data_IF_560508431006
#
_entry.id   IF_560508431006
#
_cell.length_a   1.000
_cell.length_b   1.000
_cell.length_c   1.000
_cell.angle_alpha   90.00
_cell.angle_beta   90.00
_cell.angle_gamma   90.00
#
_symmetry.space_group_name_H-M   'P 1'
#
loop_
_entity.id
_entity.type
_entity.pdbx_description
1 polymer ?
#
# COMPACT_ATOMS: atom_id res chain seq x y z
N UNK A 1 37.60 12.49 46.15
CA UNK A 1 37.83 11.47 44.74
C UNK A 1 36.59 10.73 44.90
N UNK A 2 36.52 9.74 45.94
CA UNK A 2 35.70 8.50 45.49
C UNK A 2 34.42 9.32 44.90
N UNK A 3 33.73 10.57 45.02
CA UNK A 3 32.01 11.18 44.93
C UNK A 3 32.62 11.35 42.97
N UNK A 4 33.49 11.75 42.60
CA UNK A 4 33.58 12.15 41.14
C UNK A 4 33.85 10.66 40.60
N UNK A 5 34.13 9.32 41.30
CA UNK A 5 34.04 8.31 40.21
C UNK A 5 32.40 7.78 40.43
N UNK A 6 32.26 8.23 41.12
CA UNK A 6 30.66 7.42 41.37
C UNK A 6 29.37 8.39 40.55
N UNK A 7 29.85 9.78 40.27
CA UNK A 7 29.21 10.39 39.46
C UNK A 7 29.58 10.06 37.77
N UNK A 8 30.71 9.99 37.96
CA UNK A 8 30.86 9.46 36.08
C UNK A 8 30.70 8.42 35.86
N UNK A 9 30.89 6.90 36.76
CA UNK A 9 29.92 5.94 36.75
C UNK A 9 28.72 5.65 36.27
N UNK A 10 27.84 7.19 37.21
CA UNK A 10 26.37 6.96 36.76
C UNK A 10 26.09 7.73 35.35
N UNK A 11 27.30 8.65 35.29
CA UNK A 11 26.51 9.42 33.97
C UNK A 11 26.82 8.20 32.62
N UNK A 12 28.00 7.80 32.66
CA UNK A 12 28.79 7.02 31.95
C UNK A 12 27.43 5.69 31.65
N UNK A 13 26.97 5.11 32.56
CA UNK A 13 25.89 4.12 32.12
C UNK A 13 24.32 4.61 32.15
N UNK A 14 24.43 6.07 32.42
CA UNK A 14 23.02 6.79 31.97
C UNK A 14 23.11 7.31 30.16
N UNK A 15 24.77 7.59 29.52
CA UNK A 15 24.61 7.94 28.35
C UNK A 15 24.86 6.53 27.80
N UNK A 16 25.59 5.71 27.86
CA UNK A 16 25.51 4.20 27.56
C UNK A 16 24.14 3.60 26.94
N UNK A 17 22.70 3.90 28.29
CA UNK A 17 22.08 3.39 27.85
C UNK A 17 21.05 4.20 26.82
N UNK A 18 21.31 5.28 26.42
CA UNK A 18 20.40 6.34 25.70
C UNK A 18 21.62 5.98 24.42
N UNK A 19 22.50 6.48 24.21
CA UNK A 19 23.36 5.69 23.07
C UNK A 19 22.95 4.85 22.48
N UNK A 20 22.65 3.91 22.90
CA UNK A 20 22.94 2.45 22.13
C UNK A 20 21.50 1.94 21.52
N UNK A 21 19.97 2.71 22.03
CA UNK A 21 18.87 2.87 21.34
C UNK A 21 19.09 3.39 20.05
N UNK A 22 19.61 4.70 20.43
CA UNK A 22 19.29 5.59 19.31
C UNK A 22 20.36 4.85 18.34
N UNK A 23 21.69 4.32 18.23
CA UNK A 23 22.56 4.00 17.42
C UNK A 23 21.54 2.85 17.12
N UNK A 24 21.14 2.17 17.20
CA UNK A 24 20.37 0.80 16.50
C UNK A 24 19.29 1.51 16.02
N UNK A 25 18.40 2.48 16.16
CA UNK A 25 17.84 2.79 15.50
C UNK A 25 17.50 3.54 14.27
N UNK A 26 18.86 4.44 14.24
CA UNK A 26 19.69 5.40 13.15
C UNK A 26 20.28 3.81 12.33
N UNK A 27 20.84 2.82 12.36
CA UNK A 27 21.28 2.11 11.88
C UNK A 27 19.94 1.28 11.19
N UNK A 28 19.39 1.13 11.43
CA UNK A 28 17.89 0.36 10.92
C UNK A 28 17.38 1.35 10.27
N UNK A 29 16.93 2.67 10.26
CA UNK A 29 16.12 3.35 9.52
C UNK A 29 17.48 3.49 8.20
N UNK A 30 18.43 3.39 8.48
CA UNK A 30 19.30 3.42 7.72
C UNK A 30 19.77 2.40 6.03
N UNK A 31 19.37 0.90 6.85
CA UNK A 31 19.38 -0.18 6.10
C UNK A 31 17.83 -0.31 5.91
N UNK A 32 16.99 0.34 6.17
CA UNK A 32 15.43 0.03 5.86
C UNK A 32 15.25 1.09 4.51
N UNK A 33 16.22 2.23 4.16
CA UNK A 33 16.02 3.26 3.38
C UNK A 33 16.94 2.66 2.44
N UNK A 34 17.66 2.34 2.77
CA UNK A 34 18.78 1.61 1.50
C UNK A 34 18.04 0.42 0.78
N UNK A 35 17.43 -0.28 1.62
CA UNK A 35 16.39 -1.22 0.99
C UNK A 35 15.08 -0.48 0.03
N UNK A 36 14.97 -0.15 0.39
CA UNK A 36 13.60 1.11 -0.22
C UNK A 36 14.20 1.46 -1.49
N UNK A 37 15.02 2.19 -1.30
CA UNK A 37 15.48 3.28 -2.71
C UNK A 37 15.79 1.96 -4.00
N UNK A 38 16.17 1.16 -3.23
CA UNK A 38 16.49 -0.23 -4.38
C UNK A 38 15.44 -1.07 -5.04
N UNK A 39 14.47 -1.06 -3.91
CA UNK A 39 12.60 -1.24 -4.44
C UNK A 39 12.10 -0.54 -5.69
N UNK A 40 11.99 0.93 -5.05
CA UNK A 40 11.88 2.00 -6.10
C UNK A 40 12.57 1.82 -7.59
N UNK A 41 13.83 1.45 -7.41
CA UNK A 41 14.32 1.93 -8.58
C UNK A 41 13.60 0.41 -9.54
N UNK A 42 13.78 -0.82 -8.81
CA UNK A 42 13.19 -1.88 -9.51
C UNK A 42 11.70 -1.79 -10.34
N UNK A 43 10.69 -1.13 -9.46
CA UNK A 43 9.14 -0.92 -9.66
C UNK A 43 9.60 0.41 -10.91
N UNK A 44 10.38 1.40 -10.65
CA UNK A 44 10.75 2.40 -12.18
C UNK A 44 11.26 1.67 -13.05
N UNK A 45 11.96 0.24 -13.16
CA UNK A 45 12.13 -0.19 -14.67
C UNK A 45 10.72 -1.62 -14.86
N UNK A 46 9.90 -1.88 -14.18
CA UNK A 46 8.48 -2.53 -14.33
C UNK A 46 8.18 -1.96 -15.38
N UNK A 47 7.77 -2.43 -16.31
CA UNK A 47 6.76 -2.29 -17.73
C UNK A 47 5.64 -1.54 -16.50
N UNK A 48 5.24 -0.58 -17.43
CA UNK A 48 3.74 0.55 -16.87
C UNK A 48 2.77 -0.05 -17.14
N UNK A 49 1.76 -0.59 -16.01
CA UNK A 49 1.01 -1.59 -16.10
C UNK A 49 -0.05 -1.49 -17.35
N UNK A 50 0.01 -2.67 -18.03
CA UNK A 50 -0.35 -2.78 -19.32
C UNK A 50 -1.88 -2.13 -19.27
N UNK A 51 -2.43 -1.21 -20.69
CA UNK A 51 -3.76 -0.56 -20.26
C UNK A 51 -4.97 -2.01 -20.32
N UNK A 52 -5.22 -2.34 -19.26
CA UNK A 52 -6.06 -3.08 -18.90
C UNK A 52 -7.55 -2.66 -19.72
N UNK A 53 -7.82 -3.57 -20.66
CA UNK A 53 -8.94 -3.07 -20.75
C UNK A 53 -10.06 -3.47 -20.13
N UNK A 54 -10.58 -2.52 -19.70
CA UNK A 54 -11.96 -2.47 -18.56
C UNK A 54 -12.82 -2.81 -19.11
N UNK A 55 -13.16 -4.54 -19.33
CA UNK A 55 -14.17 -4.84 -20.16
C UNK A 55 -15.27 -4.01 -19.19
N UNK A 56 -16.94 -3.68 -20.30
CA UNK A 56 -17.87 -2.91 -19.49
C UNK A 56 -18.40 -4.37 -18.49
N UNK A 57 -19.22 -3.87 -17.05
CA UNK A 57 -19.70 -5.57 -16.35
C UNK A 57 -20.64 -6.01 -16.90
N UNK A 58 -21.54 -5.21 -17.60
CA UNK A 58 -22.80 -5.96 -18.20
C UNK A 58 -22.48 -6.64 -19.51
N UNK A 59 -21.15 -7.01 -20.03
CA UNK A 59 -20.67 -7.33 -20.95
C UNK A 59 -20.35 -8.79 -20.42
N UNK A 60 -19.55 -8.70 -19.46
CA UNK A 60 -19.12 -9.85 -18.33
C UNK A 60 -20.23 -10.67 -17.88
N UNK A 61 -21.11 -9.99 -17.34
CA UNK A 61 -22.46 -10.50 -16.21
C UNK A 61 -23.33 -10.97 -17.15
N UNK A 62 -22.87 -10.10 -18.69
CA UNK A 62 -24.13 -10.52 -19.26
C UNK A 62 -25.83 -10.12 -19.24
N UNK A 63 -25.81 -9.04 -18.73
CA UNK A 63 -26.66 -7.81 -17.74
C UNK A 63 -28.15 -7.36 -19.01
N UNK A 64 -29.32 -7.70 -19.10
CA UNK A 64 -30.15 -7.54 -19.95
C UNK A 64 -30.17 -5.91 -19.81
N UNK A 65 -30.50 -5.09 -20.98
CA UNK A 65 -30.65 -3.85 -21.23
C UNK A 65 -31.22 -3.16 -20.58
N UNK A 66 -32.53 -3.63 -19.73
CA UNK A 66 -33.41 -2.93 -18.67
C UNK A 66 -33.04 -2.60 -17.39
N UNK A 67 -31.63 -3.39 -17.31
CA UNK A 67 -31.09 -3.41 -15.81
C UNK A 67 -30.13 -2.48 -16.10
N UNK A 68 -29.09 -2.24 -17.15
CA UNK A 68 -28.27 -1.42 -17.13
C UNK A 68 -28.15 0.18 -16.56
N UNK A 69 -29.45 0.85 -16.80
CA UNK A 69 -29.57 2.20 -16.32
C UNK A 69 -29.62 2.00 -14.75
N UNK A 70 -30.22 1.07 -13.98
CA UNK A 70 -30.08 0.61 -12.51
C UNK A 70 -28.91 0.32 -12.21
N UNK A 71 -28.08 -0.04 -12.60
CA UNK A 71 -26.50 -0.26 -12.30
C UNK A 71 -25.38 0.71 -12.14
N UNK A 72 -25.39 1.05 -11.06
CA UNK A 72 -23.92 1.96 -10.42
C UNK A 72 -22.89 2.38 -11.29
N UNK A 73 -22.53 0.75 -11.49
CA UNK A 73 -21.64 0.75 -12.41
C UNK A 73 -21.71 1.10 -13.49
N UNK A 74 -22.63 1.47 -14.47
CA UNK A 74 -23.28 1.87 -15.82
C UNK A 74 -22.50 3.72 -15.99
N UNK A 75 -22.91 4.05 -14.80
CA UNK A 75 -22.87 5.37 -14.58
C UNK A 75 -21.50 5.84 -14.16
N UNK A 76 -20.56 5.10 -14.00
CA UNK A 76 -19.44 5.31 -13.51
C UNK A 76 -17.97 4.95 -14.06
N UNK A 77 -17.17 5.74 -13.79
CA UNK A 77 -15.97 6.01 -14.89
C UNK A 77 -15.08 4.32 -14.11
N UNK A 78 -15.69 4.05 -12.68
CA UNK A 78 -14.74 3.35 -12.25
C UNK A 78 -14.99 2.18 -12.35
N UNK A 79 -14.32 0.67 -12.10
CA UNK A 79 -14.29 -0.75 -12.53
C UNK A 79 -15.51 -1.35 -11.64
N UNK A 80 -16.13 -2.06 -12.19
CA UNK A 80 -17.62 -2.46 -11.28
C UNK A 80 -17.55 -2.63 -9.93
N UNK A 81 -15.97 -3.49 -9.27
CA UNK A 81 -15.46 -4.06 -7.99
C UNK A 81 -15.46 -2.33 -7.50
N UNK A 82 -15.22 -1.55 -8.03
CA UNK A 82 -14.89 -0.48 -7.55
C UNK A 82 -16.04 0.85 -7.17
N UNK A 83 -17.02 0.86 -8.13
CA UNK A 83 -18.10 1.41 -7.87
C UNK A 83 -18.90 0.68 -6.86
N UNK A 84 -19.41 -0.19 -7.16
CA UNK A 84 -20.16 -0.93 -5.66
C UNK A 84 -19.47 -1.48 -4.71
N UNK A 85 -18.14 -0.69 -4.48
CA UNK A 85 -17.51 -0.68 -2.75
C UNK A 85 -18.63 -1.14 -2.10
N UNK A 86 -18.69 -1.37 -0.56
CA UNK A 86 -19.44 -1.19 0.45
C UNK A 86 -19.16 0.44 1.54
N UNK A 87 -19.86 0.62 2.01
CA UNK A 87 -19.87 2.10 2.48
C UNK A 87 -18.52 1.79 3.39
N UNK A 88 -17.87 1.18 4.00
CA UNK A 88 -16.86 0.46 5.19
C UNK A 88 -15.61 0.49 4.35
N UNK A 89 -15.65 1.03 3.15
CA UNK A 89 -14.55 0.36 2.00
C UNK A 89 -14.26 -0.94 1.35
N UNK A 90 -15.00 -1.73 2.06
CA UNK A 90 -14.78 -3.41 1.60
C UNK A 90 -15.82 -3.69 0.40
N UNK A 91 -14.90 -5.06 -0.81
CA UNK A 91 -15.34 -4.85 -1.63
C UNK A 91 -16.59 -6.33 -0.92
N UNK A 92 -17.51 -6.29 -1.87
CA UNK A 92 -18.56 -7.20 -2.20
C UNK A 92 -17.64 -8.56 -1.93
N UNK A 93 -18.06 -9.32 -1.51
CA UNK A 93 -18.18 -11.24 -1.73
C UNK A 93 -17.75 -12.10 -2.65
N UNK A 94 -18.77 -11.67 -4.25
CA UNK A 94 -19.21 -11.63 -5.04
C UNK A 94 -18.15 -11.24 -6.35
N UNK A 95 -17.56 -10.09 -5.46
CA UNK A 95 -15.87 -9.41 -6.35
C UNK A 95 -14.85 -10.17 -6.29
N UNK A 96 -14.89 -10.54 -4.92
CA UNK A 96 -13.33 -11.09 -4.93
C UNK A 96 -13.16 -12.42 -5.58
N UNK A 97 -14.22 -13.23 -6.07
CA UNK A 97 -13.88 -14.20 -7.05
C UNK A 97 -13.75 -13.61 -8.72
N UNK A 98 -14.15 -12.80 -8.79
CA UNK A 98 -14.73 -12.17 -10.09
C UNK A 98 -13.33 -11.83 -10.72
N UNK A 99 -13.58 -12.94 -12.00
CA UNK A 99 -12.07 -12.85 -13.33
C UNK A 99 -11.61 -11.44 -13.21
N UNK A 100 -12.60 -10.71 -13.56
CA UNK A 100 -12.02 -9.08 -14.14
C UNK A 100 -11.40 -8.49 -12.64
N UNK A 101 -11.68 -8.83 -11.18
CA UNK A 101 -11.22 -8.01 -10.34
C UNK A 101 -9.46 -8.95 -10.00
N UNK A 102 -9.59 -9.95 -10.33
CA UNK A 102 -8.31 -11.19 -10.54
C UNK A 102 -7.46 -10.18 -11.57
N UNK A 103 -7.85 -9.93 -12.19
CA UNK A 103 -7.39 -9.07 -13.68
C UNK A 103 -6.89 -7.78 -13.70
N UNK A 104 -7.26 -7.00 -12.30
CA UNK A 104 -7.07 -5.80 -12.45
C UNK A 104 -5.96 -5.25 -12.06
N UNK A 105 -5.26 -4.05 -12.91
CA UNK A 105 -3.38 -3.68 -12.65
C UNK A 105 -3.17 -3.36 -10.94
N UNK A 106 -2.31 -3.49 -10.47
CA UNK A 106 -2.03 -3.24 -9.67
C UNK A 106 -2.03 -1.70 -9.56
N UNK A 107 -2.75 -0.85 -8.71
CA UNK A 107 -2.67 0.33 -8.35
C UNK A 107 -1.79 1.18 -8.05
N UNK A 108 -1.13 2.11 -9.55
CA UNK A 108 -0.13 2.47 -9.17
C UNK A 108 0.06 3.28 -8.37
N UNK A 109 1.07 3.25 -7.20
CA UNK A 109 1.19 4.50 -6.66
C UNK A 109 0.97 5.59 -6.92
N UNK A 110 0.06 6.83 -6.39
CA UNK A 110 0.19 8.15 -7.15
C UNK A 110 1.22 8.83 -6.35
N UNK A 111 2.36 9.08 -6.90
CA UNK A 111 3.29 9.96 -6.62
C UNK A 111 2.59 11.66 -6.78
N UNK A 112 2.73 12.00 -5.64
CA UNK A 112 2.47 13.82 -5.45
C UNK A 112 3.25 14.70 -6.54
#
# INVERSE_FOLDING_TARGET
MQWLYSTLAVLTGLILRLAIPIAITLLAVYILHRVDVRWQEEAMQMPAPADVEKPQCWDVKNCPAKDRSECVSFNSAEPCWQARRLPNGYLREECLDCQVFHQAPIPSPVHP
#
